data_IF_210830654934
#
_entry.id   IF_210830654934
#
_cell.length_a   1.000
_cell.length_b   1.000
_cell.length_c   1.000
_cell.angle_alpha   90.00
_cell.angle_beta   90.00
_cell.angle_gamma   90.00
#
_symmetry.space_group_name_H-M   'P 1'
#
loop_
_entity.id
_entity.type
_entity.pdbx_description
1 polymer ?
#
# COMPACT_ATOMS: atom_id res chain seq x y z
N UNK A 1 -48.97 8.88 6.98
CA UNK A 1 -47.95 7.97 6.20
C UNK A 1 -46.61 9.09 5.79
N UNK A 2 -46.99 10.59 5.33
CA UNK A 2 -45.95 11.27 5.17
C UNK A 2 -45.27 11.45 6.14
N UNK A 3 -44.82 11.54 7.42
CA UNK A 3 -44.46 12.08 8.43
C UNK A 3 -43.54 10.43 9.00
N UNK A 4 -43.53 9.18 8.08
CA UNK A 4 -42.63 8.72 8.38
C UNK A 4 -41.61 8.53 7.36
N UNK A 5 -42.54 9.30 6.00
CA UNK A 5 -41.63 9.79 4.66
C UNK A 5 -40.56 10.66 4.60
N UNK A 6 -40.91 11.53 5.47
CA UNK A 6 -39.97 12.60 5.81
C UNK A 6 -38.40 12.33 6.48
N UNK A 7 -38.91 11.38 7.48
CA UNK A 7 -38.06 10.60 8.36
C UNK A 7 -37.04 10.02 7.53
N UNK A 8 -37.72 9.05 6.42
CA UNK A 8 -36.62 8.46 5.49
C UNK A 8 -35.85 9.02 4.70
N UNK A 9 -36.42 10.49 4.38
CA UNK A 9 -36.01 11.65 3.33
C UNK A 9 -34.32 12.02 4.22
N UNK A 10 -34.91 12.90 5.13
CA UNK A 10 -33.58 13.21 6.10
C UNK A 10 -32.65 12.08 6.68
N UNK A 11 -33.02 11.00 6.95
CA UNK A 11 -31.89 9.80 6.86
C UNK A 11 -31.18 10.03 5.66
N UNK A 12 -31.41 9.77 4.47
CA UNK A 12 -30.80 9.64 3.28
C UNK A 12 -29.90 10.65 2.96
N UNK A 13 -30.44 11.99 3.57
CA UNK A 13 -29.65 13.13 2.85
C UNK A 13 -28.28 13.35 3.85
N UNK A 14 -28.04 12.13 5.12
CA UNK A 14 -27.05 12.78 6.68
C UNK A 14 -25.85 11.66 5.44
N UNK A 15 -26.28 10.62 4.88
CA UNK A 15 -25.58 10.42 4.13
C UNK A 15 -24.78 11.10 2.49
N UNK A 16 -24.61 12.36 2.66
CA UNK A 16 -23.88 13.48 1.71
C UNK A 16 -22.41 13.15 2.36
N UNK A 17 -21.76 12.09 1.94
CA UNK A 17 -20.25 12.14 2.19
C UNK A 17 -19.55 13.27 2.34
N UNK A 18 -19.23 13.08 3.41
CA UNK A 18 -17.33 14.14 3.89
C UNK A 18 -16.98 13.47 2.39
N UNK A 19 -16.67 14.26 1.50
CA UNK A 19 -15.54 14.22 0.38
C UNK A 19 -14.92 15.37 1.22
N UNK A 20 -13.91 14.52 2.04
CA UNK A 20 -12.57 15.42 2.24
C UNK A 20 -11.65 15.01 0.89
N UNK A 21 -11.73 16.20 0.62
CA UNK A 21 -10.95 16.03 -0.74
C UNK A 21 -9.70 15.74 -0.63
N UNK A 22 -9.40 14.74 -0.34
CA UNK A 22 -7.58 14.03 0.17
C UNK A 22 -7.49 14.61 -1.63
N UNK A 23 -6.33 15.73 -1.84
CA UNK A 23 -5.36 15.96 -2.73
C UNK A 23 -4.56 14.95 -2.40
N UNK A 24 -4.61 14.03 -2.73
CA UNK A 24 -3.79 12.96 -2.52
C UNK A 24 -2.54 12.96 -3.86
N UNK A 25 -1.92 13.94 -3.94
CA UNK A 25 -0.15 13.64 -4.73
C UNK A 25 0.31 13.42 -3.97
N UNK A 26 0.19 11.69 -3.31
CA UNK A 26 0.67 10.90 -2.64
C UNK A 26 2.58 9.97 -3.97
N UNK A 27 2.34 10.01 -5.02
CA UNK A 27 3.29 9.77 -5.33
C UNK A 27 4.48 9.88 -5.69
N UNK A 28 5.24 10.87 -4.76
CA UNK A 28 6.39 10.82 -4.07
C UNK A 28 6.85 11.44 -2.91
N UNK A 29 6.25 10.55 -2.44
CA UNK A 29 6.91 10.51 -0.99
C UNK A 29 8.12 9.35 -1.14
N UNK A 30 9.03 9.94 0.00
CA UNK A 30 9.98 8.67 -0.15
C UNK A 30 9.98 8.54 1.33
N UNK A 31 10.03 7.26 1.50
CA UNK A 31 9.85 6.08 2.51
C UNK A 31 11.73 5.44 2.95
N UNK A 32 12.08 5.67 3.95
CA UNK A 32 12.67 4.95 4.67
C UNK A 32 12.61 3.91 5.83
N UNK A 33 13.44 2.97 5.70
CA UNK A 33 13.06 1.65 6.79
C UNK A 33 13.91 0.54 6.52
N UNK A 34 13.36 -0.06 7.64
CA UNK A 34 13.95 -1.45 7.11
C UNK A 34 12.72 -2.25 7.28
N UNK A 35 13.09 -3.69 6.75
CA UNK A 35 11.72 -4.59 6.80
C UNK A 35 11.97 -5.96 6.34
N UNK A 36 11.51 -7.39 5.76
CA UNK A 36 11.65 -8.20 5.98
C UNK A 36 11.03 -8.91 4.19
N UNK A 37 12.24 -9.46 3.69
CA UNK A 37 11.81 -9.81 2.29
C UNK A 37 10.62 -11.28 2.18
N UNK A 38 9.18 -11.14 2.16
CA UNK A 38 8.53 -12.33 2.39
C UNK A 38 8.21 -12.91 1.22
N UNK A 39 7.82 -13.71 0.57
CA UNK A 39 7.43 -14.50 -0.67
C UNK A 39 5.77 -14.75 -0.07
N UNK A 40 4.88 -14.21 -0.97
CA UNK A 40 3.74 -13.99 -0.76
C UNK A 40 2.97 -15.08 -1.84
N UNK A 41 2.18 -16.13 -1.40
CA UNK A 41 1.41 -16.95 -2.22
C UNK A 41 0.08 -16.40 -2.35
N UNK A 42 -0.15 -15.42 -3.27
CA UNK A 42 -0.92 -15.08 -4.19
C UNK A 42 -0.64 -15.22 -5.34
N UNK A 43 -1.86 -16.35 -6.03
CA UNK A 43 -1.72 -15.64 -7.66
C UNK A 43 -0.69 -16.93 -7.78
N UNK A 44 0.60 -16.59 -8.97
CA UNK A 44 1.31 -16.93 -9.21
C UNK A 44 2.63 -16.92 -8.23
N UNK A 45 2.53 -16.00 -7.18
CA UNK A 45 3.12 -15.77 -5.96
C UNK A 45 4.29 -14.64 -6.57
N UNK A 46 4.44 -13.74 -5.69
CA UNK A 46 5.74 -12.75 -5.40
C UNK A 46 6.27 -12.42 -4.65
N UNK A 47 6.97 -11.85 -4.47
CA UNK A 47 8.07 -10.79 -3.31
C UNK A 47 7.17 -9.22 -2.82
N UNK A 48 7.54 -9.76 -1.69
CA UNK A 48 7.06 -7.93 -0.85
C UNK A 48 7.66 -7.87 0.31
N UNK A 49 7.65 -6.65 0.59
CA UNK A 49 8.39 -6.28 1.88
C UNK A 49 7.80 -5.77 2.82
N UNK A 50 7.99 -6.83 4.17
CA UNK A 50 7.01 -6.30 5.44
C UNK A 50 7.49 -5.29 6.42
N UNK A 51 7.52 -4.41 6.24
CA UNK A 51 8.55 -3.22 7.26
C UNK A 51 8.34 -3.52 8.64
N UNK A 52 9.18 -3.20 9.15
CA UNK A 52 8.96 -3.24 10.52
C UNK A 52 7.91 -1.76 11.54
N UNK A 53 7.64 -0.90 10.29
CA UNK A 53 6.49 -0.09 10.84
C UNK A 53 4.87 -0.96 10.81
N UNK A 54 5.32 -2.28 10.49
CA UNK A 54 3.86 -2.98 10.09
C UNK A 54 3.21 -2.67 8.39
N UNK A 55 4.12 -1.39 8.01
CA UNK A 55 3.34 -1.49 6.45
C UNK A 55 3.84 -2.64 6.12
N UNK A 56 2.94 -2.88 4.16
CA UNK A 56 2.81 -3.94 3.20
C UNK A 56 3.37 -3.24 2.30
N UNK A 57 4.65 -3.30 1.48
CA UNK A 57 5.26 -2.62 0.54
C UNK A 57 5.52 -3.47 -1.08
N UNK A 58 4.91 -3.31 -1.75
CA UNK A 58 4.89 -3.98 -3.04
C UNK A 58 5.88 -3.34 -4.07
N UNK A 59 7.14 -3.54 -3.87
CA UNK A 59 7.80 -3.52 -4.96
C UNK A 59 7.92 -3.89 -6.61
N UNK A 60 7.77 -3.04 -7.13
CA UNK A 60 7.90 -2.78 -8.98
C UNK A 60 8.62 -3.46 -9.59
N UNK A 61 10.44 -3.04 -9.04
CA UNK A 61 11.49 -3.51 -9.46
C UNK A 61 12.75 -4.09 -8.74
N UNK A 62 12.21 -4.70 -8.06
CA UNK A 62 12.70 -6.14 -6.87
C UNK A 62 14.08 -6.59 -7.43
N UNK A 63 15.08 -6.26 -7.72
CA UNK A 63 16.00 -7.23 -8.00
C UNK A 63 16.27 -8.60 -7.25
N UNK A 64 16.37 -9.73 -8.42
CA UNK A 64 16.75 -10.90 -7.78
C UNK A 64 17.31 -11.14 -6.86
N UNK A 65 18.31 -10.35 -6.69
CA UNK A 65 19.23 -11.05 -5.41
C UNK A 65 18.53 -10.64 -4.34
N UNK A 66 17.54 -10.03 -4.01
CA UNK A 66 16.97 -9.83 -3.20
C UNK A 66 15.35 -11.11 -2.83
N UNK A 67 15.48 -11.90 -3.32
CA UNK A 67 14.36 -12.64 -3.74
C UNK A 67 14.67 -14.03 -2.84
N UNK A 68 14.47 -13.50 -1.38
CA UNK A 68 14.58 -14.47 -0.50
C UNK A 68 14.25 -14.37 0.14
N UNK A 69 13.10 -15.02 0.78
CA UNK A 69 11.96 -15.14 1.71
C UNK A 69 12.72 -15.07 2.90
N UNK A 70 12.32 -14.22 4.14
CA UNK A 70 13.14 -14.09 5.27
C UNK A 70 14.10 -13.32 5.44
N UNK A 71 14.78 -12.48 4.15
CA UNK A 71 15.69 -11.89 4.19
C UNK A 71 15.76 -10.38 4.37
N UNK A 72 16.48 -9.75 5.80
CA UNK A 72 16.34 -8.96 6.34
C UNK A 72 17.10 -7.96 5.03
N UNK A 73 16.23 -6.54 5.27
CA UNK A 73 16.94 -5.39 4.51
C UNK A 73 16.53 -4.35 5.06
N UNK A 74 17.93 -3.45 4.75
CA UNK A 74 17.33 -1.63 5.06
C UNK A 74 16.69 -1.25 4.09
N UNK A 75 16.42 -0.03 3.45
CA UNK A 75 15.42 0.61 2.26
C UNK A 75 15.34 1.77 2.14
N UNK A 76 15.03 2.37 0.63
CA UNK A 76 14.88 3.94 0.62
C UNK A 76 13.85 3.16 -0.50
N UNK A 77 12.71 3.57 -0.64
CA UNK A 77 11.31 3.37 -1.26
C UNK A 77 10.74 4.99 -1.69
N UNK A 78 10.41 4.83 -3.05
CA UNK A 78 9.53 5.66 -3.20
C UNK A 78 8.13 5.47 -3.65
N UNK A 79 7.05 5.96 -3.32
CA UNK A 79 5.54 5.58 -3.11
C UNK A 79 5.47 5.87 -4.95
N UNK A 80 4.69 4.77 -5.33
CA UNK A 80 3.95 5.04 -6.53
C UNK A 80 2.37 5.15 -6.72
N UNK A 81 2.07 5.55 -7.85
CA UNK A 81 0.29 5.80 -8.05
C UNK A 81 -0.40 4.43 -7.69
N UNK A 82 -1.53 4.44 -6.94
CA UNK A 82 -2.21 3.65 -7.14
C UNK A 82 -2.40 2.71 -8.44
N UNK A 83 -2.52 1.42 -8.65
CA UNK A 83 -2.79 0.42 -9.76
C UNK A 83 -1.50 0.23 -10.51
N UNK A 84 -0.41 0.76 -10.54
CA UNK A 84 0.89 0.45 -10.96
C UNK A 84 0.99 -1.10 -10.84
N UNK A 85 0.89 -1.65 -9.58
CA UNK A 85 0.87 -3.12 -9.03
C UNK A 85 -0.08 -3.75 -9.27
N UNK A 86 -0.05 -5.00 -9.65
CA UNK A 86 -1.29 -5.83 -9.80
C UNK A 86 -1.76 -6.94 -8.77
N UNK A 87 -0.69 -6.76 -7.84
CA UNK A 87 -1.20 -7.78 -6.96
C UNK A 87 -1.89 -7.12 -5.83
N UNK A 88 -2.39 -6.19 -5.82
CA UNK A 88 -3.25 -5.96 -4.49
C UNK A 88 -3.25 -5.73 -2.97
N UNK A 89 -2.22 -6.08 -2.98
CA UNK A 89 -1.51 -6.56 -2.04
C UNK A 89 -0.59 -5.59 -0.73
N UNK A 90 -0.25 -4.55 -1.26
CA UNK A 90 0.58 -3.63 0.05
C UNK A 90 0.62 -2.27 -1.07
N UNK A 91 1.44 -1.56 -0.76
CA UNK A 91 1.85 0.00 -1.19
C UNK A 91 2.74 -0.32 -1.55
N UNK A 92 2.21 0.16 -3.60
CA UNK A 92 3.19 0.29 -5.04
C UNK A 92 4.18 1.30 -4.12
N UNK A 93 5.63 0.22 -4.47
CA UNK A 93 6.96 1.14 -4.02
C UNK A 93 7.87 0.73 -5.49
N UNK A 94 9.06 1.76 -5.73
CA UNK A 94 10.17 1.96 -6.27
C UNK A 94 10.83 1.67 -5.42
N UNK A 95 12.08 0.88 -5.49
CA UNK A 95 13.24 0.97 -4.68
C UNK A 95 13.99 1.39 -5.57
N UNK A 96 14.50 2.63 -4.60
CA UNK A 96 15.97 3.38 -5.43
C UNK A 96 16.76 2.75 -4.22
N UNK A 97 17.18 2.14 -2.95
CA UNK A 97 18.42 1.87 -2.42
C UNK A 97 17.75 0.68 -1.51
N UNK A 98 18.26 -0.41 -1.58
CA UNK A 98 18.09 -1.76 -0.46
C UNK A 98 19.43 -1.88 -0.50
N UNK A 99 19.56 -2.78 0.97
CA UNK A 99 20.83 -3.41 0.96
C UNK A 99 20.39 -4.51 1.95
N UNK A 100 20.88 -5.76 2.11
CA UNK A 100 20.77 -6.47 2.88
C UNK A 100 21.64 -6.77 4.53
N UNK A 101 20.52 -6.68 5.89
CA UNK A 101 21.25 -6.42 6.86
C UNK A 101 21.24 -7.41 7.74
N UNK A 102 22.32 -8.12 8.34
CA UNK A 102 22.75 -8.99 9.65
C UNK A 102 21.49 -8.85 10.37
#
# INVERSE_FOLDING_TARGET
>A
MKRNLIILIVLVLSTLIAVCSDNHNESDSIITGSGTIRFINLEDGFFGIVGDDGNRYDPINLEEEFRVDGLRVEFKLKKRPEGVSIHMWGIPVEVLEIKKIE
#
